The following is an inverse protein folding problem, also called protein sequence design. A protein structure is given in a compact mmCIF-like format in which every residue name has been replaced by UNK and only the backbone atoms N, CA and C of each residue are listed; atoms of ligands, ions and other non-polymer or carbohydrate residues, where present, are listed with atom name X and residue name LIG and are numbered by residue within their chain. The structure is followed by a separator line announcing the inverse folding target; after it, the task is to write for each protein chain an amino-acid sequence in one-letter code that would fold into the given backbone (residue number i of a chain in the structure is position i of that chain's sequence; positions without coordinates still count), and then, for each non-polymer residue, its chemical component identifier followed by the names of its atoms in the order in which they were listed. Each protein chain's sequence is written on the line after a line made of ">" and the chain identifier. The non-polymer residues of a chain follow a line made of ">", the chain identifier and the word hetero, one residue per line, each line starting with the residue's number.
data_IF_714960330384
#
_entry.id   IF_714960330384
#
_cell.length_a   1.000
_cell.length_b   1.000
_cell.length_c   1.000
_cell.angle_alpha   90.00
_cell.angle_beta   90.00
_cell.angle_gamma   90.00
#
_symmetry.space_group_name_H-M   'P 1'
#
loop_
_entity.id
_entity.type
_entity.pdbx_description
1 polymer ?
#
# COMPACT_ATOMS: atom_id res chain seq x y z
N UNK A 1 -4.76 -5.52 -35.60
CA UNK A 1 -3.73 -6.54 -34.89
C UNK A 1 -3.94 -5.22 -33.41
N UNK A 2 -5.17 -5.24 -32.28
CA UNK A 2 -4.87 -4.08 -31.47
C UNK A 2 -5.82 -4.41 -30.80
N UNK A 3 -7.39 -4.76 -30.94
CA UNK A 3 -8.60 -5.22 -29.99
C UNK A 3 -8.07 -6.21 -28.81
N UNK A 4 -6.63 -7.14 -29.06
CA UNK A 4 -6.78 -8.33 -28.15
C UNK A 4 -5.96 -7.59 -26.91
N UNK A 5 -5.10 -6.63 -27.30
CA UNK A 5 -4.31 -6.20 -26.19
C UNK A 5 -5.17 -4.99 -25.52
N UNK A 6 -6.09 -4.56 -25.91
CA UNK A 6 -7.30 -3.39 -25.25
C UNK A 6 -7.91 -4.59 -24.18
N UNK A 7 -9.00 -5.52 -24.95
CA UNK A 7 -9.32 -6.56 -24.00
C UNK A 7 -8.65 -6.87 -22.87
N UNK A 8 -7.13 -7.38 -23.05
CA UNK A 8 -6.44 -7.84 -22.10
C UNK A 8 -6.23 -7.04 -20.68
N UNK A 9 -5.90 -5.93 -21.27
CA UNK A 9 -5.33 -4.37 -20.35
C UNK A 9 -6.74 -4.01 -19.64
N UNK A 10 -7.72 -4.18 -19.82
CA UNK A 10 -8.99 -4.00 -19.20
C UNK A 10 -9.49 -4.94 -18.49
N UNK A 11 -9.09 -6.02 -18.86
CA UNK A 11 -9.32 -7.20 -17.84
C UNK A 11 -8.00 -6.38 -16.51
N UNK A 12 -7.25 -6.67 -16.81
CA UNK A 12 -5.89 -6.53 -15.78
C UNK A 12 -6.61 -5.23 -14.88
N UNK A 13 -7.09 -4.35 -15.76
CA UNK A 13 -7.18 -2.72 -14.82
C UNK A 13 -8.49 -3.05 -13.97
N UNK A 14 -9.32 -4.05 -14.63
CA UNK A 14 -10.83 -4.20 -13.52
C UNK A 14 -10.48 -5.43 -12.40
N UNK A 15 -9.22 -6.05 -12.83
CA UNK A 15 -8.71 -6.93 -11.75
C UNK A 15 -8.19 -6.00 -10.71
N UNK A 16 -6.94 -5.15 -11.21
CA UNK A 16 -6.26 -4.24 -10.21
C UNK A 16 -7.34 -3.33 -9.50
N UNK A 17 -8.16 -2.70 -9.92
CA UNK A 17 -9.64 -2.09 -9.27
C UNK A 17 -9.93 -3.02 -8.22
N UNK A 18 -10.76 -4.03 -8.54
CA UNK A 18 -11.49 -5.19 -7.54
C UNK A 18 -10.54 -5.07 -5.99
N UNK A 19 -9.19 -5.58 -6.19
CA UNK A 19 -8.01 -5.56 -5.56
C UNK A 19 -7.58 -4.70 -4.28
N UNK A 20 -7.50 -3.40 -5.34
CA UNK A 20 -7.53 -1.96 -4.38
C UNK A 20 -9.18 -1.69 -3.52
N UNK A 21 -9.95 -2.16 -4.01
CA UNK A 21 -11.20 -1.82 -3.63
C UNK A 21 -11.67 -2.74 -1.77
N UNK A 22 -10.91 -3.83 -2.41
CA UNK A 22 -11.45 -5.05 -1.52
C UNK A 22 -10.44 -4.79 -0.87
N UNK A 23 -8.84 -3.94 -0.77
CA UNK A 23 -8.34 -3.79 0.05
C UNK A 23 -8.63 -2.48 1.40
N UNK A 24 -9.00 -1.60 0.67
CA UNK A 24 -9.80 -0.95 1.39
C UNK A 24 -10.79 -0.70 2.23
N UNK A 25 -11.70 -1.96 1.81
CA UNK A 25 -13.11 -2.37 2.67
C UNK A 25 -12.45 -3.26 3.62
N UNK A 26 -11.31 -3.93 3.74
CA UNK A 26 -10.27 -4.50 4.73
C UNK A 26 -9.85 -3.87 5.69
N UNK A 27 -9.74 -2.31 5.53
CA UNK A 27 -9.42 -1.51 6.45
C UNK A 27 -10.24 -0.73 6.94
N UNK A 28 -11.85 -0.80 6.77
CA UNK A 28 -13.12 0.06 7.45
C UNK A 28 -13.09 1.34 6.28
N UNK A 29 -12.07 1.38 5.16
CA UNK A 29 -12.36 2.28 4.23
C UNK A 29 -12.91 2.47 3.11
N UNK A 30 -13.56 3.46 2.08
CA UNK A 30 -14.00 3.48 1.47
C UNK A 30 -13.44 2.73 0.38
N UNK A 31 -14.13 1.66 -0.41
CA UNK A 31 -13.09 1.07 -1.16
C UNK A 31 -13.67 1.55 -2.95
N UNK A 32 -14.73 2.30 -3.27
CA UNK A 32 -15.30 3.31 -4.40
C UNK A 32 -14.26 4.45 -4.60
N UNK A 33 -13.47 5.12 -3.61
CA UNK A 33 -12.31 5.50 -3.14
C UNK A 33 -11.14 5.24 -4.91
N UNK A 34 -11.25 4.12 -4.54
CA UNK A 34 -10.05 3.94 -5.65
C UNK A 34 -10.40 4.36 -6.96
N UNK A 35 -12.10 4.62 -7.97
CA UNK A 35 -11.76 5.17 -8.62
C UNK A 35 -11.46 6.62 -9.37
N UNK A 36 -11.54 7.39 -8.09
CA UNK A 36 -10.81 9.39 -8.38
C UNK A 36 -9.74 9.13 -7.77
N UNK A 37 -8.35 9.27 -9.12
CA UNK A 37 -6.76 9.29 -8.52
C UNK A 37 -6.71 10.11 -7.51
N UNK A 38 -6.94 11.05 -7.19
CA UNK A 38 -6.48 12.15 -6.06
C UNK A 38 -7.03 11.66 -4.97
N UNK A 39 -7.85 10.75 -5.31
CA UNK A 39 -9.40 10.39 -3.61
C UNK A 39 -8.52 9.10 -3.53
N UNK A 40 -8.24 8.26 -4.79
CA UNK A 40 -7.44 7.16 -4.55
C UNK A 40 -6.10 7.03 -3.07
N UNK A 41 -5.06 8.09 -3.98
CA UNK A 41 -4.13 8.13 -2.95
C UNK A 41 -4.22 9.01 -1.73
N UNK A 42 -5.20 9.65 -1.49
CA UNK A 42 -5.91 10.07 0.02
C UNK A 42 -6.08 9.36 0.90
N UNK A 43 -7.01 8.37 0.78
CA UNK A 43 -7.47 7.22 1.49
C UNK A 43 -6.46 6.09 1.37
N UNK A 44 -5.08 5.83 0.61
CA UNK A 44 -4.27 5.08 0.72
C UNK A 44 -3.52 5.40 1.52
N UNK A 45 -3.06 6.96 1.79
CA UNK A 45 -2.26 7.41 2.83
C UNK A 45 -2.98 7.51 4.02
N UNK A 46 -4.36 7.69 3.86
CA UNK A 46 -5.25 7.16 5.10
C UNK A 46 -4.77 5.70 5.78
N UNK A 47 -5.24 4.79 4.90
CA UNK A 47 -4.71 3.50 5.16
C UNK A 47 -3.45 2.98 5.82
N UNK A 48 -2.78 4.20 5.42
CA UNK A 48 -0.85 3.54 5.88
C UNK A 48 -1.00 4.56 7.41
N UNK A 49 -1.92 5.58 7.74
CA UNK A 49 -1.75 6.09 8.68
C UNK A 49 -1.04 7.68 8.62
N UNK A 50 -1.37 8.26 7.11
CA UNK A 50 -0.15 9.30 7.12
C UNK A 50 -1.31 10.25 6.97
N UNK A 51 -0.60 11.62 6.69
CA UNK A 51 -1.51 12.52 6.46
C UNK A 51 -1.68 12.99 5.09
N UNK A 52 -2.58 13.07 4.92
CA UNK A 52 -3.28 13.59 3.34
C UNK A 52 -1.90 14.49 2.22
N UNK A 53 -1.63 15.15 3.27
CA UNK A 53 -0.27 16.60 2.68
C UNK A 53 0.77 15.57 1.73
N UNK A 54 0.78 14.05 2.76
CA UNK A 54 2.13 13.50 1.92
C UNK A 54 1.72 13.00 0.80
N UNK A 55 0.37 13.40 -0.04
CA UNK A 55 0.22 13.02 -1.50
C UNK A 55 0.77 14.55 -2.29
N UNK A 56 1.23 15.34 -2.15
CA UNK A 56 2.12 16.24 -2.91
C UNK A 56 3.74 15.55 -3.06
N UNK A 57 4.29 14.96 -2.38
CA UNK A 57 5.37 14.27 -2.43
C UNK A 57 5.32 13.36 -3.67
N UNK A 58 4.42 12.19 -4.06
CA UNK A 58 4.14 12.36 -5.18
C UNK A 58 4.02 13.08 -6.50
N UNK A 59 3.90 14.71 -6.13
CA UNK A 59 4.04 15.51 -7.47
C UNK A 59 5.30 15.68 -7.81
N UNK A 60 6.68 14.89 -7.23
CA UNK A 60 8.12 15.32 -7.56
C UNK A 60 8.20 14.03 -8.08
N UNK A 61 8.90 14.29 -9.35
CA UNK A 61 9.34 13.22 -10.07
C UNK A 61 10.53 12.26 -9.48
N UNK A 62 10.93 12.98 -8.74
CA UNK A 62 12.32 11.63 -8.06
C UNK A 62 11.98 11.21 -6.77
N UNK A 63 11.28 12.00 -6.46
CA UNK A 63 10.91 11.58 -4.90
C UNK A 63 9.83 10.50 -4.87
N UNK A 64 8.82 10.62 -5.94
CA UNK A 64 7.87 9.76 -6.13
C UNK A 64 8.17 8.48 -6.15
N UNK A 65 9.20 8.13 -6.91
CA UNK A 65 9.77 6.61 -6.81
C UNK A 65 9.92 5.86 -5.57
N UNK A 66 10.80 6.87 -4.63
CA UNK A 66 11.51 6.25 -3.56
C UNK A 66 9.89 6.42 -2.59
N UNK A 67 8.96 7.29 -2.82
CA UNK A 67 8.22 7.63 -2.24
C UNK A 67 7.03 6.19 -2.12
N UNK A 68 6.79 5.85 -3.34
CA UNK A 68 5.61 4.53 -3.67
C UNK A 68 6.16 3.69 -3.20
N UNK A 69 7.62 2.98 -3.11
CA UNK A 69 8.39 1.77 -2.65
C UNK A 69 7.92 1.77 -1.44
N UNK A 70 8.39 3.10 -0.25
CA UNK A 70 8.00 3.41 0.39
C UNK A 70 6.57 2.62 1.23
N UNK A 71 5.43 3.55 0.48
CA UNK A 71 4.21 3.77 1.03
C UNK A 71 3.51 1.86 1.06
N UNK A 72 4.25 1.07 -0.20
CA UNK A 72 4.16 -0.28 -0.54
C UNK A 72 4.65 -1.00 0.38
N UNK A 73 5.86 -0.87 0.88
CA UNK A 73 6.65 -1.44 2.39
C UNK A 73 5.61 -1.04 3.56
N UNK A 74 5.40 -0.09 3.66
CA UNK A 74 4.10 0.10 4.77
C UNK A 74 2.90 -0.31 4.83
N UNK A 75 2.38 -0.25 3.63
CA UNK A 75 1.30 -1.47 3.24
C UNK A 75 1.44 -2.64 3.93
N UNK A 76 2.83 -3.58 3.60
CA UNK A 76 3.14 -4.85 3.63
C UNK A 76 2.94 -4.62 5.43
N UNK A 77 3.76 -3.97 6.00
CA UNK A 77 3.70 -3.92 7.53
C UNK A 77 2.30 -3.56 8.31
N UNK A 78 1.43 -2.98 7.55
CA UNK A 78 0.12 -2.43 7.85
C UNK A 78 -0.43 -4.20 7.99
N UNK A 79 -0.13 -4.89 7.24
CA UNK A 79 -0.69 -6.65 7.16
C UNK A 79 0.01 -7.56 7.69
N UNK A 80 0.81 -7.02 8.94
CA UNK A 80 1.91 -7.33 9.25
C UNK A 80 3.14 -8.24 8.74
N UNK A 81 3.35 -8.20 7.63
CA UNK A 81 4.18 -8.65 6.45
C UNK A 81 5.99 -8.09 6.79
N UNK A 82 6.80 -8.55 7.23
CA UNK A 82 8.06 -7.91 7.63
C UNK A 82 9.17 -8.77 6.75
N UNK A 83 8.89 -9.52 5.59
CA UNK A 83 9.85 -10.74 5.18
C UNK A 83 10.39 -9.26 3.95
N UNK A 84 11.62 -9.87 3.42
CA UNK A 84 12.13 -9.13 2.15
C UNK A 84 11.35 -9.89 0.93
N UNK A 85 11.09 -11.03 0.82
CA UNK A 85 9.75 -11.49 -0.02
C UNK A 85 8.55 -10.87 -0.50
N UNK A 86 8.08 -10.58 0.87
CA UNK A 86 7.00 -9.60 0.95
C UNK A 86 7.52 -8.21 -0.33
N UNK A 87 8.26 -8.15 0.11
CA UNK A 87 8.65 -5.93 -0.27
C UNK A 87 9.05 -6.54 -1.87
N UNK A 88 9.83 -7.28 -2.37
CA UNK A 88 10.12 -7.72 -3.39
C UNK A 88 8.77 -8.13 -4.26
N UNK A 89 7.74 -8.63 -3.73
CA UNK A 89 6.58 -9.05 -4.19
C UNK A 89 5.60 -7.79 -4.32
N UNK A 90 5.48 -7.04 -3.31
CA UNK A 90 4.76 -5.81 -3.55
C UNK A 90 5.06 -4.64 -4.68
N UNK A 91 6.49 -4.70 -4.94
CA UNK A 91 7.25 -4.02 -5.78
C UNK A 91 6.89 -4.51 -6.81
N UNK A 92 7.22 -5.95 -7.28
CA UNK A 92 7.13 -6.28 -8.45
C UNK A 92 5.62 -6.87 -9.19
N UNK A 93 5.15 -7.33 -8.62
CA UNK A 93 3.98 -8.16 -8.44
C UNK A 93 2.69 -7.06 -8.07
N UNK A 94 2.98 -5.92 -7.83
CA UNK A 94 1.67 -5.09 -7.00
C UNK A 94 0.29 -5.34 -7.25
N UNK A 95 0.00 -5.68 -8.26
CA UNK A 95 -1.73 -5.62 -8.57
C UNK A 95 -1.97 -7.11 -8.24
N UNK A 96 -1.26 -8.17 -8.40
CA UNK A 96 -1.36 -9.29 -7.56
C UNK A 96 -1.24 -9.48 -6.26
N UNK A 97 -0.61 -9.11 -5.68
CA UNK A 97 0.05 -9.17 -4.22
C UNK A 97 -0.81 -8.16 -3.54
N UNK A 98 -1.19 -7.00 -4.03
CA UNK A 98 -2.31 -6.76 -3.24
C UNK A 98 -3.43 -7.38 -3.43
N UNK A 99 -4.20 -7.80 -4.30
CA UNK A 99 -5.32 -8.78 -4.65
C UNK A 99 -5.24 -9.79 -3.52
N UNK A 100 -4.37 -10.56 -3.09
CA UNK A 100 -3.79 -11.43 -2.62
C UNK A 100 -4.19 -10.82 -0.82
N UNK A 101 -3.46 -9.67 -0.66
CA UNK A 101 -4.20 -8.64 0.38
C UNK A 101 -5.15 -9.06 0.53
N UNK A 102 -5.96 -8.24 -0.68
CA UNK A 102 -7.07 -7.63 -0.67
C UNK A 102 -7.99 -8.54 -0.19
N UNK A 103 -8.04 -9.80 -0.79
CA UNK A 103 -8.71 -10.99 -0.99
C UNK A 103 -8.87 -12.24 0.04
N UNK A 104 -7.65 -12.72 0.56
CA UNK A 104 -7.05 -13.64 1.18
C UNK A 104 -7.77 -13.58 2.80
N UNK A 105 -8.26 -14.67 3.17
CA UNK A 105 -9.07 -14.63 4.43
C UNK A 105 -8.16 -14.49 5.61
N UNK A 106 -7.34 -14.91 5.34
CA UNK A 106 -6.16 -14.71 6.65
C UNK A 106 -5.42 -13.84 6.64
N UNK A 107 -5.48 -12.68 6.10
CA UNK A 107 -4.64 -11.76 5.57
C UNK A 107 -5.12 -10.75 6.86
N UNK A 108 -5.04 -10.37 7.42
CA UNK A 108 -5.61 -9.27 8.71
C UNK A 108 -5.30 -8.39 8.24
N UNK A 109 -5.85 -7.42 8.17
CA UNK A 109 -5.07 -5.77 8.83
C UNK A 109 -5.09 -5.39 10.06
N UNK A 110 -4.31 -5.34 10.45
CA UNK A 110 -3.18 -4.98 11.92
C UNK A 110 -3.36 -3.01 12.04
N UNK A 111 -3.74 -2.30 11.41
CA UNK A 111 -3.89 -0.97 11.19
C UNK A 111 -2.48 -0.55 11.33
N UNK A 112 -2.53 1.18 11.44
CA UNK A 112 -1.70 2.14 10.84
C UNK A 112 -0.41 1.75 11.44
N UNK A 113 0.64 1.90 10.49
CA UNK A 113 2.36 1.96 10.62
C UNK A 113 2.74 2.81 10.76
N UNK A 114 2.25 4.17 10.12
CA UNK A 114 3.05 5.30 10.24
C UNK A 114 3.07 5.97 11.43
N UNK A 115 4.11 6.63 12.40
CA UNK A 115 4.07 7.10 13.59
C UNK A 115 4.32 5.74 14.08
N UNK A 116 4.16 4.68 14.26
CA UNK A 116 4.96 3.25 15.24
C UNK A 116 6.40 3.11 14.91
N UNK A 117 6.16 3.02 13.57
CA UNK A 117 7.92 2.58 13.15
C UNK A 117 9.22 3.37 14.02
N UNK A 118 8.77 4.71 13.64
CA UNK A 118 9.50 5.57 14.29
C UNK A 118 9.59 5.51 15.74
N UNK A 119 8.91 4.85 16.63
CA UNK A 119 8.37 4.97 18.25
C UNK A 119 9.45 3.50 18.65
N UNK A 120 8.88 2.53 17.87
CA UNK A 120 9.51 1.39 17.77
C UNK A 120 11.22 1.62 17.74
N UNK A 121 11.77 1.59 16.71
CA UNK A 121 13.28 2.51 16.62
C UNK A 121 13.90 2.87 17.60
N UNK A 122 13.07 3.96 18.23
CA UNK A 122 13.50 5.06 19.59
C UNK A 122 14.01 4.27 20.62
N UNK A 123 12.92 3.06 20.55
CA UNK A 123 13.02 2.30 21.83
C UNK A 123 13.84 1.26 21.93
N UNK A 124 14.58 0.71 20.70
CA UNK A 124 15.00 -0.09 20.44
C UNK A 124 16.64 0.70 20.70
N UNK A 125 16.58 1.45 20.31
CA UNK A 125 18.31 2.71 20.25
C UNK A 125 18.31 2.56 21.80
N UNK A 126 16.86 3.17 22.39
CA UNK A 126 17.00 3.12 24.30
C UNK A 126 17.38 2.15 25.01
N UNK A 127 16.92 0.99 24.88
CA UNK A 127 17.40 0.02 24.81
C UNK A 127 18.52 -0.51 25.05
N UNK A 128 19.46 -0.18 23.54
CA UNK A 128 20.85 -0.19 23.61
C UNK A 128 22.30 0.54 24.00
N UNK A 129 21.50 1.56 24.61
CA UNK A 129 22.12 2.83 25.32
C UNK A 129 22.17 2.44 26.37
N UNK A 130 20.84 1.55 26.86
CA UNK A 130 21.02 1.18 28.74
C UNK A 130 21.55 -0.21 28.70
N UNK A 131 22.32 -0.69 27.67
CA UNK A 131 22.71 -2.22 28.00
C UNK A 131 24.55 -1.91 28.50
#
# INVERSE_FOLDING_TARGET
>A
MGDGLFITLAVFAFIAIVAQWRLYEKADLPGYACLVPVWNVAIFLKLLGRPWQHMFYLLIPVYNMYFMVKLYIELCHCFGKRNIVDYVLVILFNGFYILNLGLSYEEKYYGPVYGKSAAEGNKEVASAQLA
#
